data_IF_414632352079
#
_entry.id   IF_414632352079
#
_cell.length_a   1.000
_cell.length_b   1.000
_cell.length_c   1.000
_cell.angle_alpha   90.00
_cell.angle_beta   90.00
_cell.angle_gamma   90.00
#
_symmetry.space_group_name_H-M   'P 1'
#
loop_
_entity.id
_entity.type
_entity.pdbx_description
1 polymer ?
#
# COMPACT_ATOMS: atom_id res chain seq x y z
N UNK A 1 4.40 24.82 17.70
CA UNK A 1 4.31 23.58 17.34
C UNK A 1 5.01 22.95 18.20
N UNK A 2 4.27 21.95 18.51
CA UNK A 2 4.24 20.95 20.02
C UNK A 2 5.66 19.75 19.33
N UNK A 3 6.53 19.16 20.72
CA UNK A 3 7.43 18.18 19.85
C UNK A 3 6.91 17.11 19.61
N UNK A 4 5.24 16.63 19.87
CA UNK A 4 4.77 15.37 19.67
C UNK A 4 4.40 16.16 17.86
N UNK A 5 3.93 16.98 17.39
CA UNK A 5 3.60 17.79 16.18
C UNK A 5 4.87 17.26 15.07
N UNK A 6 5.65 17.87 15.99
CA UNK A 6 7.26 17.70 14.53
C UNK A 6 7.88 15.97 14.68
N UNK A 7 7.23 15.21 15.90
CA UNK A 7 8.06 13.76 15.49
C UNK A 7 6.96 13.24 14.64
N UNK A 8 5.77 13.61 15.04
CA UNK A 8 4.58 13.07 14.29
C UNK A 8 4.82 13.15 12.77
N UNK A 9 5.27 14.55 12.37
CA UNK A 9 5.73 15.31 10.79
C UNK A 9 6.89 14.32 10.63
N UNK A 10 7.85 13.98 11.31
CA UNK A 10 8.82 13.19 10.87
C UNK A 10 8.59 12.07 10.36
N UNK A 11 7.79 11.32 11.51
CA UNK A 11 7.91 9.51 10.79
C UNK A 11 6.42 10.07 9.60
N UNK A 12 5.83 10.53 9.39
CA UNK A 12 5.07 10.79 8.35
C UNK A 12 5.75 10.97 6.67
N UNK A 13 7.04 11.62 7.11
CA UNK A 13 8.12 11.65 6.43
C UNK A 13 8.63 10.86 6.30
N UNK A 14 9.13 10.38 6.86
CA UNK A 14 9.57 8.91 6.37
C UNK A 14 9.32 8.03 5.56
N UNK A 15 7.72 7.43 6.19
CA UNK A 15 6.90 6.94 5.86
C UNK A 15 6.57 7.20 3.90
N UNK A 16 6.41 8.48 3.62
CA UNK A 16 6.16 8.87 2.73
C UNK A 16 7.64 8.54 1.98
N UNK A 17 8.88 8.67 2.39
CA UNK A 17 10.44 8.26 1.64
C UNK A 17 9.99 7.20 1.14
N UNK A 18 10.21 5.89 2.41
CA UNK A 18 10.07 5.11 1.95
C UNK A 18 9.04 4.18 0.64
N UNK A 19 7.99 4.21 0.87
CA UNK A 19 6.98 4.48 -0.36
C UNK A 19 7.49 4.79 -1.56
N UNK A 20 8.14 6.02 -1.52
CA UNK A 20 8.71 6.98 -2.82
C UNK A 20 9.81 6.15 -3.38
N UNK A 21 10.45 5.60 -2.55
CA UNK A 21 12.03 4.89 -3.00
C UNK A 21 11.65 3.35 -3.43
N UNK A 22 10.08 2.79 -3.06
CA UNK A 22 9.64 1.50 -3.45
C UNK A 22 8.86 1.97 -4.48
N UNK A 23 8.32 2.75 -5.03
CA UNK A 23 7.91 3.37 -6.27
C UNK A 23 9.22 3.59 -7.56
N UNK A 24 9.71 4.51 -7.03
CA UNK A 24 10.89 4.46 -7.98
C UNK A 24 11.66 3.41 -8.17
N UNK A 25 11.92 2.55 -7.09
CA UNK A 25 12.83 1.07 -8.01
C UNK A 25 11.61 0.13 -8.96
N UNK A 26 10.19 0.40 -8.61
CA UNK A 26 9.62 -0.81 -9.52
C UNK A 26 9.41 0.26 -10.45
N UNK A 27 9.41 1.34 -11.12
CA UNK A 27 9.09 2.11 -12.21
C UNK A 27 10.71 1.57 -13.09
N UNK A 28 11.84 2.09 -12.36
CA UNK A 28 13.35 1.45 -12.88
C UNK A 28 12.74 -0.12 -13.51
N UNK A 29 12.82 -1.07 -12.56
CA UNK A 29 12.47 -2.59 -13.13
C UNK A 29 11.63 -2.47 -14.18
N UNK A 30 10.36 -1.83 -14.35
CA UNK A 30 9.57 -1.88 -15.51
C UNK A 30 10.16 -0.94 -16.73
N UNK A 31 11.25 0.09 -16.70
CA UNK A 31 12.13 0.72 -17.80
C UNK A 31 13.08 -0.65 -17.96
N UNK A 32 13.41 -0.91 -16.96
CA UNK A 32 14.45 -1.80 -17.67
C UNK A 32 14.24 -2.99 -18.91
N UNK A 33 12.79 -3.53 -18.54
CA UNK A 33 12.12 -4.75 -19.15
C UNK A 33 11.95 -4.02 -20.46
N UNK A 34 11.13 -2.66 -20.37
CA UNK A 34 11.38 -2.49 -21.41
C UNK A 34 12.39 -2.18 -22.53
N UNK A 35 13.59 -1.37 -22.02
CA UNK A 35 14.68 -1.41 -22.80
C UNK A 35 15.32 -2.65 -23.41
N UNK A 36 15.48 -4.01 -22.36
CA UNK A 36 15.94 -4.81 -22.83
C UNK A 36 15.18 -5.37 -23.96
N UNK A 37 13.52 -4.98 -24.13
CA UNK A 37 12.61 -5.88 -25.40
C UNK A 37 12.75 -5.23 -27.19
N UNK A 38 13.23 -3.43 -26.31
CA UNK A 38 13.50 -2.39 -27.71
C UNK A 38 14.69 -3.11 -28.15
N UNK A 39 15.82 -3.88 -27.24
CA UNK A 39 17.08 -4.07 -27.48
C UNK A 39 16.70 -5.31 -28.42
N UNK A 40 16.07 -6.32 -28.09
CA UNK A 40 15.34 -7.45 -28.81
C UNK A 40 14.95 -7.50 -30.38
N UNK A 41 13.84 -6.23 -30.34
CA UNK A 41 13.76 -5.72 -31.24
C UNK A 41 14.60 -5.20 -32.50
N UNK A 42 15.27 -4.52 -31.80
CA UNK A 42 16.62 -3.64 -33.04
C UNK A 42 17.60 -5.06 -33.50
N UNK A 43 17.22 -6.51 -32.60
CA UNK A 43 18.03 -7.52 -33.05
C UNK A 43 17.58 -7.94 -34.22
N UNK A 44 16.13 -8.13 -34.09
CA UNK A 44 14.45 -8.33 -35.11
C UNK A 44 15.58 -7.80 -36.53
N UNK A 45 15.11 -6.14 -36.48
CA UNK A 45 15.64 -5.57 -37.53
C UNK A 45 17.44 -6.07 -38.12
N UNK A 46 18.39 -6.08 -36.99
CA UNK A 46 19.27 -6.37 -37.89
C UNK A 46 19.14 -8.05 -38.69
N UNK A 47 18.48 -9.04 -38.03
CA UNK A 47 18.49 -9.62 -38.54
C UNK A 47 17.97 -9.81 -39.69
N UNK A 48 16.61 -8.98 -39.80
CA UNK A 48 15.65 -8.77 -41.26
C UNK A 48 16.93 -8.35 -42.28
N UNK A 49 17.49 -6.81 -41.98
CA UNK A 49 18.82 -6.34 -42.99
C UNK A 49 19.78 -7.21 -43.86
N UNK A 50 19.52 -8.25 -42.77
CA UNK A 50 20.92 -9.40 -43.25
C UNK A 50 20.09 -10.41 -44.01
N UNK A 51 18.64 -10.15 -44.51
CA UNK A 51 18.23 -11.32 -45.43
C UNK A 51 17.42 -12.64 -44.50
N UNK A 52 17.60 -12.67 -43.13
CA UNK A 52 17.31 -14.03 -42.35
C UNK A 52 15.91 -13.70 -42.20
N UNK A 53 15.18 -14.25 -42.43
CA UNK A 53 13.95 -14.16 -41.97
C UNK A 53 13.41 -13.75 -40.60
N UNK A 54 12.60 -13.40 -40.42
CA UNK A 54 11.83 -13.15 -38.81
C UNK A 54 10.53 -13.56 -38.66
N UNK A 55 10.52 -14.48 -37.60
CA UNK A 55 9.06 -14.85 -37.22
C UNK A 55 7.98 -13.67 -36.72
N UNK A 56 7.21 -13.14 -37.37
CA UNK A 56 6.61 -12.10 -36.52
C UNK A 56 5.64 -12.49 -35.81
N UNK A 57 5.28 -13.65 -35.30
CA UNK A 57 4.76 -13.87 -33.96
C UNK A 57 5.66 -13.60 -32.37
N UNK A 58 7.01 -13.76 -32.78
CA UNK A 58 7.97 -13.10 -31.71
C UNK A 58 7.79 -11.56 -32.00
N UNK A 59 7.43 -11.14 -32.95
CA UNK A 59 7.77 -9.44 -32.91
C UNK A 59 6.56 -9.42 -31.90
N UNK A 60 5.47 -9.70 -32.35
CA UNK A 60 4.03 -9.59 -32.10
C UNK A 60 4.12 -9.72 -29.77
N UNK A 61 4.82 -10.76 -29.82
CA UNK A 61 4.41 -11.41 -28.44
C UNK A 61 5.77 -10.43 -27.84
N UNK A 62 7.02 -9.51 -28.16
CA UNK A 62 7.90 -8.64 -27.89
C UNK A 62 6.72 -7.39 -27.54
N UNK A 63 6.16 -6.84 -28.73
CA UNK A 63 5.45 -5.88 -28.57
C UNK A 63 4.31 -5.79 -27.56
N UNK A 64 4.16 -7.30 -27.51
CA UNK A 64 2.57 -6.71 -26.27
C UNK A 64 3.35 -7.11 -24.93
N UNK A 65 4.66 -7.61 -24.54
CA UNK A 65 5.60 -7.19 -23.40
C UNK A 65 5.27 -5.94 -23.17
N UNK A 66 5.90 -4.97 -24.29
CA UNK A 66 6.38 -3.74 -24.34
C UNK A 66 5.29 -3.14 -23.63
N UNK A 67 3.89 -3.19 -24.00
CA UNK A 67 2.67 -2.85 -23.98
C UNK A 67 2.32 -3.03 -22.47
N UNK A 68 2.54 -4.14 -22.24
CA UNK A 68 1.76 -4.56 -20.82
C UNK A 68 3.25 -3.67 -19.87
N UNK A 69 3.84 -3.57 -19.99
CA UNK A 69 5.15 -3.18 -19.13
C UNK A 69 4.66 -1.52 -19.07
N UNK A 70 4.39 -0.76 -20.11
CA UNK A 70 3.49 0.61 -19.89
C UNK A 70 2.36 0.64 -19.20
N UNK A 71 1.51 -0.25 -19.54
CA UNK A 71 0.49 -0.22 -18.60
C UNK A 71 0.55 -0.34 -17.13
N UNK A 72 1.53 -1.33 -16.95
CA UNK A 72 1.87 -1.47 -15.10
C UNK A 72 2.52 -0.08 -14.88
N UNK A 73 3.56 0.96 -15.66
CA UNK A 73 4.24 2.05 -15.09
C UNK A 73 3.04 2.82 -14.69
N UNK A 74 2.20 2.98 -15.95
CA UNK A 74 0.74 3.73 -15.58
C UNK A 74 0.45 3.93 -14.10
N UNK A 75 -0.29 2.38 -14.42
CA UNK A 75 -0.76 1.76 -12.83
C UNK A 75 -0.17 2.40 -11.58
N UNK A 76 1.74 2.34 -11.86
CA UNK A 76 2.30 2.64 -10.82
C UNK A 76 1.86 4.07 -10.42
N UNK A 77 2.35 5.20 -11.53
CA UNK A 77 2.22 6.50 -11.71
C UNK A 77 0.93 6.63 -10.81
N UNK A 78 -0.48 6.17 -11.58
CA UNK A 78 -1.72 6.51 -11.17
C UNK A 78 -1.66 6.62 -9.50
N UNK A 79 -1.60 5.18 -9.03
CA UNK A 79 -1.29 5.22 -7.28
C UNK A 79 -0.51 6.13 -6.72
N UNK A 80 0.77 6.42 -7.23
CA UNK A 80 1.33 7.37 -6.78
C UNK A 80 0.95 8.86 -6.45
N UNK A 81 0.85 9.12 -7.50
CA UNK A 81 -0.38 10.28 -7.99
C UNK A 81 -1.65 10.60 -6.62
N UNK A 82 -1.87 9.62 -6.57
CA UNK A 82 -3.43 9.86 -5.50
C UNK A 82 -2.75 9.25 -3.70
N UNK A 83 -1.51 8.70 -3.79
CA UNK A 83 -0.59 8.36 -2.33
C UNK A 83 -0.14 10.13 -1.94
N UNK A 84 0.37 10.85 -3.54
CA UNK A 84 1.33 11.82 -2.86
C UNK A 84 -0.40 13.28 -2.50
N UNK A 85 -1.33 13.26 -3.44
CA UNK A 85 -2.53 13.98 -2.95
C UNK A 85 -2.55 13.54 -1.65
N UNK A 86 -2.12 12.33 -0.93
CA UNK A 86 -2.69 12.51 0.41
C UNK A 86 -2.31 13.42 1.45
N UNK A 87 -1.41 14.22 0.91
CA UNK A 87 -0.46 15.30 1.36
C UNK A 87 -1.29 16.36 1.43
N UNK A 88 -1.88 17.02 0.56
CA UNK A 88 -2.40 17.78 -0.22
C UNK A 88 -3.46 18.92 1.02
N UNK A 89 -4.09 17.96 2.15
CA UNK A 89 -4.61 18.69 2.85
C UNK A 89 -4.67 17.74 4.41
N UNK A 90 -4.48 18.45 5.24
CA UNK A 90 -4.24 18.25 6.71
C UNK A 90 -5.38 17.01 7.14
N UNK A 91 -6.67 17.41 6.66
CA UNK A 91 -8.07 16.83 6.58
C UNK A 91 -8.86 16.48 5.24
N UNK A 92 -9.44 15.40 5.02
CA UNK A 92 -9.91 15.37 3.95
C UNK A 92 -10.76 14.08 4.27
N UNK A 93 -11.96 14.44 3.64
CA UNK A 93 -13.14 13.01 3.19
C UNK A 93 -11.71 11.82 1.97
N UNK A 94 -12.01 10.94 3.06
CA UNK A 94 -11.05 9.88 2.19
C UNK A 94 -11.71 8.28 2.03
N UNK A 95 -11.50 7.72 1.10
CA UNK A 95 -12.16 6.33 0.76
C UNK A 95 -10.96 5.40 1.58
N UNK A 96 -11.49 4.68 2.64
CA UNK A 96 -10.91 3.85 3.36
C UNK A 96 -9.96 2.32 2.75
N UNK A 97 -11.02 1.91 1.89
CA UNK A 97 -10.97 1.11 0.79
C UNK A 97 -10.15 1.27 -0.12
N UNK A 98 -10.20 2.46 -0.87
CA UNK A 98 -9.46 2.59 -1.47
C UNK A 98 -7.92 3.46 -1.61
N UNK A 99 -7.78 3.68 0.41
CA UNK A 99 -6.43 3.97 0.81
C UNK A 99 -5.45 3.03 0.74
N UNK A 100 -6.45 1.57 1.22
CA UNK A 100 -5.51 0.41 1.45
C UNK A 100 -4.86 -0.29 0.09
N UNK A 101 -6.30 -0.38 -1.03
CA UNK A 101 -5.73 -0.86 -2.36
C UNK A 101 -4.33 -0.18 -2.46
N UNK A 102 -4.25 1.55 -2.56
CA UNK A 102 -3.17 2.06 -3.39
C UNK A 102 -2.24 2.03 -2.01
N UNK A 103 -2.64 1.69 -0.69
CA UNK A 103 -1.14 1.42 0.21
C UNK A 103 -0.77 0.13 -0.53
N UNK A 104 -1.28 -0.90 -0.33
CA UNK A 104 -0.77 -2.33 -0.41
C UNK A 104 -0.10 -2.32 -2.11
N UNK A 105 -1.08 -1.78 -2.86
CA UNK A 105 0.11 -1.98 -4.48
C UNK A 105 0.98 -0.80 -4.33
N UNK A 106 1.10 -0.02 -3.39
CA UNK A 106 2.76 0.83 -3.79
C UNK A 106 3.80 -0.39 -2.56
N UNK A 107 3.16 -0.77 -1.78
CA UNK A 107 4.11 -1.19 -0.83
C UNK A 107 4.39 -2.66 -1.43
N UNK A 108 3.78 -3.76 -2.71
CA UNK A 108 4.11 -4.92 -3.30
C UNK A 108 5.92 -5.11 -2.71
N UNK A 109 6.68 -4.21 -2.87
CA UNK A 109 8.14 -4.63 -3.07
C UNK A 109 8.29 -5.09 -1.41
N UNK A 110 7.42 -4.08 -0.39
CA UNK A 110 8.14 -4.01 0.59
C UNK A 110 7.76 -5.41 1.40
N UNK A 111 5.74 -5.35 0.75
CA UNK A 111 5.47 -7.06 1.46
C UNK A 111 6.22 -8.06 0.69
N UNK A 112 6.86 -7.97 0.01
CA UNK A 112 7.73 -8.66 -0.92
C UNK A 112 8.98 -9.45 0.24
N UNK A 113 9.59 -8.06 0.59
CA UNK A 113 10.58 -8.39 1.49
C UNK A 113 10.52 -8.97 2.67
N UNK A 114 8.62 -8.41 3.31
CA UNK A 114 7.91 -9.32 4.64
C UNK A 114 7.93 -10.41 4.10
N UNK A 115 8.35 -11.20 3.47
CA UNK A 115 7.43 -12.43 2.27
C UNK A 115 5.87 -12.71 3.00
N UNK A 116 5.09 -11.43 2.85
CA UNK A 116 3.79 -11.85 3.34
C UNK A 116 3.05 -11.53 1.95
N UNK A 117 1.94 -12.21 1.68
CA UNK A 117 0.57 -11.78 0.89
C UNK A 117 -0.10 -11.07 1.42
N UNK A 118 -0.77 -10.31 0.85
CA UNK A 118 -1.77 -9.66 1.38
C UNK A 118 -3.15 -9.37 0.62
N UNK A 119 -4.37 -9.96 0.69
CA UNK A 119 -5.34 -9.93 0.07
C UNK A 119 -6.19 -8.71 0.53
N UNK A 120 -6.32 -7.89 -0.64
CA UNK A 120 -7.64 -6.79 -0.25
C UNK A 120 -8.97 -7.12 -0.62
N UNK A 121 -9.73 -7.18 0.60
CA UNK A 121 -11.07 -7.28 0.06
C UNK A 121 -11.97 -5.95 -0.33
N UNK A 122 -12.71 -6.28 -1.61
CA UNK A 122 -13.08 -5.18 -2.09
C UNK A 122 -14.47 -4.78 -1.00
N UNK A 123 -14.66 -3.57 -0.95
CA UNK A 123 -16.33 -3.50 -0.54
C UNK A 123 -17.00 -2.88 -1.40
N UNK A 124 -18.59 -3.11 -1.23
CA UNK A 124 -19.32 -3.43 -2.66
C UNK A 124 -19.63 -1.42 -2.02
N UNK A 125 -19.47 -1.02 -0.89
CA UNK A 125 -19.87 0.34 -0.59
C UNK A 125 -18.60 1.06 -0.09
N UNK A 126 -18.44 2.22 -1.05
CA UNK A 126 -17.07 2.98 0.06
C UNK A 126 -17.40 3.22 1.07
N UNK A 127 -16.00 2.99 1.63
CA UNK A 127 -16.02 3.65 3.28
C UNK A 127 -15.49 4.95 3.67
N UNK A 128 -15.90 6.00 3.14
CA UNK A 128 -15.78 7.22 3.38
C UNK A 128 -15.74 8.06 4.78
N UNK A 129 -14.52 8.42 5.40
CA UNK A 129 -14.30 9.12 6.46
C UNK A 129 -13.57 10.20 6.07
N UNK A 130 -13.63 11.40 6.95
CA UNK A 130 -12.90 12.61 7.01
C UNK A 130 -12.08 12.17 7.97
N UNK A 131 -10.77 12.22 7.41
CA UNK A 131 -9.54 11.99 8.58
C UNK A 131 -8.33 12.46 7.51
N UNK A 132 -6.42 12.43 8.44
CA UNK A 132 -5.85 12.84 7.89
C UNK A 132 -5.11 11.50 6.49
N UNK A 133 -5.52 12.06 5.64
CA UNK A 133 -5.17 10.85 4.43
C UNK A 133 -3.45 10.07 4.61
N UNK A 134 -3.04 10.72 5.11
CA UNK A 134 -1.19 10.65 4.89
C UNK A 134 -1.15 9.64 6.17
N UNK A 135 -1.72 10.03 7.24
CA UNK A 135 -1.28 9.25 8.82
C UNK A 135 -1.87 8.22 8.67
N UNK A 136 -3.67 8.42 8.36
CA UNK A 136 -4.32 6.88 8.46
C UNK A 136 -3.77 5.93 7.66
N UNK A 137 -2.89 6.41 6.04
CA UNK A 137 -1.89 5.14 5.28
C UNK A 137 -0.76 4.62 6.58
N UNK A 138 -0.28 5.30 7.01
CA UNK A 138 1.25 5.56 7.53
C UNK A 138 0.77 4.63 8.92
N UNK A 139 -0.63 4.70 9.86
CA UNK A 139 -1.09 3.73 10.67
C UNK A 139 -1.48 2.48 10.20
N UNK A 140 -1.84 2.54 9.36
CA UNK A 140 -2.38 0.60 8.53
C UNK A 140 -1.08 0.33 7.94
N UNK A 141 0.01 1.11 7.57
CA UNK A 141 1.62 0.29 7.16
C UNK A 141 1.80 -0.11 8.31
N UNK A 142 1.99 0.68 9.79
CA UNK A 142 2.62 0.08 10.87
C UNK A 142 1.78 -1.27 11.46
N UNK A 143 0.15 -1.31 11.35
CA UNK A 143 -0.61 -2.41 11.58
C UNK A 143 0.12 -3.52 10.76
N UNK A 144 0.39 -3.25 9.58
CA UNK A 144 0.30 -4.72 8.21
C UNK A 144 1.65 -4.90 8.87
N UNK A 145 2.61 -4.34 8.77
CA UNK A 145 4.05 -4.37 9.19
C UNK A 145 4.05 -5.14 10.75
N UNK A 146 3.58 -5.00 12.24
CA UNK A 146 3.03 -5.66 12.83
C UNK A 146 2.34 -7.23 13.06
N UNK A 147 1.50 -6.92 12.14
CA UNK A 147 0.58 -7.59 11.99
C UNK A 147 1.54 -8.99 10.98
N UNK A 148 2.43 -8.75 9.74
CA UNK A 148 3.16 -9.34 9.06
C UNK A 148 4.33 -10.44 10.50
N UNK A 149 4.81 -9.72 11.36
CA UNK A 149 5.47 -10.18 12.28
C UNK A 149 5.19 -11.41 12.97
N UNK A 150 3.55 -11.29 12.94
CA UNK A 150 2.35 -12.09 13.78
C UNK A 150 2.06 -13.09 12.99
N UNK A 151 2.20 -13.28 12.16
CA UNK A 151 1.54 -14.31 11.14
C UNK A 151 2.37 -15.64 11.51
N UNK A 152 0.69 -16.81 10.68
CA UNK A 152 1.06 -18.43 10.95
C UNK A 152 2.15 -18.50 9.94
N UNK A 153 2.17 -19.98 9.52
CA UNK A 153 3.09 -20.72 8.49
C UNK A 153 2.69 -19.68 7.03
N UNK A 154 1.54 -19.58 6.95
CA UNK A 154 0.83 -19.43 5.63
C UNK A 154 1.41 -18.10 5.15
N UNK A 155 1.98 -17.15 6.21
CA UNK A 155 2.67 -15.55 5.40
C UNK A 155 1.12 -14.68 5.22
N UNK A 156 -0.09 -15.29 4.69
CA UNK A 156 -0.92 -14.21 4.32
C UNK A 156 -1.71 -13.42 5.20
N UNK A 157 -2.19 -12.60 5.21
CA UNK A 157 -3.07 -11.63 6.09
C UNK A 157 -4.04 -10.75 4.68
N UNK A 158 -5.38 -10.80 5.35
CA UNK A 158 -6.67 -10.45 4.57
C UNK A 158 -6.69 -8.75 5.44
N UNK A 159 -7.01 -7.77 4.39
CA UNK A 159 -7.40 -6.24 5.01
C UNK A 159 -9.14 -6.04 4.31
N UNK A 160 -9.51 -5.44 5.40
CA UNK A 160 -10.38 -5.28 4.67
C UNK A 160 -11.27 -3.62 5.29
N UNK A 161 -12.23 -3.08 5.25
CA UNK A 161 -12.67 -1.94 5.64
C UNK A 161 -14.10 -2.22 6.08
N UNK A 162 -14.78 -1.45 7.04
CA UNK A 162 -16.22 -1.61 6.64
C UNK A 162 -16.75 0.01 7.58
N UNK A 163 -18.10 0.45 7.31
CA UNK A 163 -18.47 1.16 8.44
C UNK A 163 -18.79 0.87 9.72
N UNK A 164 -18.45 1.94 10.84
CA UNK A 164 -18.73 1.37 12.06
C UNK A 164 -19.46 2.49 12.86
N UNK A 165 -20.79 2.28 12.75
CA UNK A 165 -21.65 3.38 13.58
C UNK A 165 -21.38 4.64 12.37
N UNK A 166 -20.89 5.78 13.26
CA UNK A 166 -20.91 7.48 12.72
C UNK A 166 -19.35 7.44 11.77
N UNK A 167 -18.38 6.44 12.60
CA UNK A 167 -17.06 6.06 11.80
C UNK A 167 -16.44 5.37 10.52
N UNK A 168 -15.56 4.59 11.00
CA UNK A 168 -15.12 3.34 9.98
C UNK A 168 -13.90 2.38 10.70
N UNK A 169 -14.21 1.07 10.53
CA UNK A 169 -13.09 0.09 10.98
C UNK A 169 -12.00 0.00 9.99
N UNK A 170 -10.66 -0.62 9.97
CA UNK A 170 -9.85 -1.66 9.37
C UNK A 170 -9.38 -2.34 10.24
N UNK A 171 -9.57 -3.82 9.54
CA UNK A 171 -9.77 -4.76 10.08
C UNK A 171 -8.17 -5.78 8.80
N UNK A 172 -7.44 -6.22 10.12
CA UNK A 172 -6.09 -6.79 9.20
C UNK A 172 -5.63 -8.05 10.32
N UNK A 173 -5.59 -9.17 9.61
CA UNK A 173 -5.05 -10.52 10.09
C UNK A 173 -5.31 -11.36 9.02
N UNK A 174 -4.97 -12.70 9.44
CA UNK A 174 -5.24 -13.15 11.07
C UNK A 174 -3.97 -13.07 11.75
N UNK A 175 -3.66 -12.93 12.59
CA UNK A 175 -2.34 -12.78 13.78
C UNK A 175 -2.79 -14.24 14.37
N UNK A 176 -1.12 -15.24 13.94
CA UNK A 176 -1.64 -16.27 14.97
C UNK A 176 -1.31 -16.34 15.96
N UNK A 177 -1.53 -17.51 17.10
CA UNK A 177 -0.41 -17.61 18.50
C UNK A 177 -0.93 -15.92 19.58
N UNK A 178 -2.34 -16.14 19.36
CA UNK A 178 -2.59 -15.28 20.64
C UNK A 178 -2.62 -15.56 21.73
N UNK A 179 -1.39 -15.21 22.34
CA UNK A 179 -0.96 -14.74 23.86
C UNK A 179 -2.11 -13.62 24.58
N UNK A 180 -2.15 -13.43 25.04
CA UNK A 180 -2.39 -12.43 26.50
C UNK A 180 -1.31 -10.96 26.35
N UNK A 181 -0.43 -11.13 26.16
CA UNK A 181 0.75 -10.43 26.02
C UNK A 181 0.20 -9.86 24.60
N UNK A 182 0.46 -10.57 23.55
CA UNK A 182 -0.09 -10.21 22.38
C UNK A 182 -0.83 -9.32 21.74
N UNK A 183 -2.30 -9.77 22.88
CA UNK A 183 -3.03 -9.21 22.44
C UNK A 183 -3.29 -7.66 23.45
N UNK A 184 -2.41 -7.47 24.46
CA UNK A 184 -2.08 -6.12 25.04
C UNK A 184 -1.19 -5.38 24.38
N UNK A 185 -0.60 -5.56 23.10
CA UNK A 185 1.25 -5.02 22.30
C UNK A 185 -0.13 -4.67 21.69
N UNK A 186 -0.20 -3.25 21.69
CA UNK A 186 -0.14 -1.97 20.19
C UNK A 186 1.12 -2.41 19.62
N UNK A 187 0.88 -2.10 18.11
CA UNK A 187 2.08 -1.91 17.16
C UNK A 187 2.99 -1.29 17.65
N UNK A 188 4.17 -1.20 18.47
CA UNK A 188 4.97 -0.07 18.94
C UNK A 188 5.11 1.33 18.11
N UNK A 189 5.02 0.76 17.04
CA UNK A 189 5.37 1.94 16.04
C UNK A 189 4.24 2.85 16.00
N UNK A 190 2.89 2.49 16.38
CA UNK A 190 1.85 3.38 16.33
C UNK A 190 1.38 3.78 18.17
N UNK A 191 2.52 4.97 17.85
CA UNK A 191 1.69 6.03 18.90
C UNK A 191 0.73 6.56 19.51
N UNK A 192 0.86 7.12 20.66
CA UNK A 192 -0.72 7.25 21.43
C UNK A 192 -0.79 8.86 20.61
N UNK A 193 0.21 9.64 20.34
CA UNK A 193 -0.07 10.94 19.59
C UNK A 193 -0.99 10.75 18.14
N UNK A 194 -0.24 9.75 17.28
CA UNK A 194 -0.63 9.19 15.99
C UNK A 194 -2.35 9.07 15.76
N UNK A 195 -2.99 7.94 17.13
CA UNK A 195 -4.06 7.55 17.66
C UNK A 195 -5.27 8.85 17.99
N UNK A 196 -4.63 9.80 18.97
CA UNK A 196 -5.38 10.43 18.87
C UNK A 196 -5.31 11.75 17.76
N UNK A 197 -4.56 11.96 16.92
CA UNK A 197 -4.51 12.93 15.66
C UNK A 197 -5.40 12.08 14.74
N UNK A 198 -5.97 10.96 14.94
CA UNK A 198 -6.77 10.63 13.85
C UNK A 198 -7.93 9.73 14.53
N UNK A 199 -8.46 10.29 15.59
CA UNK A 199 -9.15 9.83 16.19
C UNK A 199 -9.30 8.68 16.46
N UNK A 200 -8.22 7.55 16.72
CA UNK A 200 -8.02 6.10 16.61
C UNK A 200 -8.05 5.42 17.66
N UNK A 201 -8.78 4.26 17.53
CA UNK A 201 -8.35 3.01 18.89
C UNK A 201 -7.86 1.85 17.77
N UNK A 202 -7.19 1.30 18.74
CA UNK A 202 -6.47 0.07 18.05
C UNK A 202 -7.12 -1.21 19.59
N UNK A 203 -7.87 -2.41 18.89
CA UNK A 203 -7.70 -3.43 19.02
C UNK A 203 -7.25 -5.03 18.40
N UNK A 204 -7.05 -5.75 19.51
CA UNK A 204 -6.76 -7.05 18.75
C UNK A 204 -8.45 -8.16 19.25
N UNK A 205 -8.75 -8.38 18.70
CA UNK A 205 -10.31 -9.34 18.66
C UNK A 205 -9.23 -10.77 18.82
N UNK A 206 -9.97 -11.24 20.37
CA UNK A 206 -9.23 -12.39 20.22
C UNK A 206 -9.69 -13.91 19.46
N UNK A 207 -11.27 -13.45 18.73
CA UNK A 207 -12.36 -14.46 18.61
C UNK A 207 -11.39 -14.63 17.30
N UNK A 208 -11.56 -13.62 16.14
CA UNK A 208 -11.19 -13.92 14.63
C UNK A 208 -9.49 -13.72 14.61
N UNK A 209 -8.78 -12.92 15.58
CA UNK A 209 -7.47 -12.85 15.46
C UNK A 209 -7.51 -11.34 14.97
N UNK A 210 -8.14 -10.64 14.45
CA UNK A 210 -8.36 -9.12 13.16
C UNK A 210 -7.96 -8.33 14.53
N UNK A 211 -6.65 -7.24 14.34
CA UNK A 211 -6.19 -6.10 14.58
C UNK A 211 -7.52 -5.67 13.59
N UNK A 212 -7.98 -4.36 14.48
CA UNK A 212 -9.08 -3.53 14.41
C UNK A 212 -8.51 -2.03 14.43
N UNK A 213 -8.37 -1.36 13.54
CA UNK A 213 -8.28 0.19 13.84
C UNK A 213 -9.78 0.44 13.86
N UNK A 214 -9.98 1.38 14.99
CA UNK A 214 -11.55 2.13 14.98
C UNK A 214 -10.95 3.41 14.61
N UNK A 215 -11.60 4.28 13.70
CA UNK A 215 -11.40 5.94 13.28
C UNK A 215 -12.90 6.38 13.39
N UNK A 216 -12.75 7.06 14.67
CA UNK A 216 -13.90 8.68 14.28
C UNK A 216 -14.23 9.61 13.16
N UNK A 217 -14.91 10.31 12.61
CA UNK A 217 -14.43 11.21 11.56
C UNK A 217 -14.10 12.24 12.73
N UNK A 218 -12.99 13.20 11.91
CA UNK A 218 -12.21 14.38 12.05
C UNK A 218 -13.47 15.73 11.57
N UNK A 219 -13.50 16.23 12.48
CA UNK A 219 -14.27 17.97 11.78
C UNK A 219 -13.65 18.53 10.84
N UNK A 220 -13.63 18.80 9.64
CA UNK A 220 -12.77 19.97 8.72
C UNK A 220 -12.53 20.78 9.47
N UNK A 221 -11.31 21.66 9.44
CA UNK A 221 -11.29 22.80 10.08
C UNK A 221 -11.73 23.99 9.23
N UNK A 222 -12.04 24.81 9.89
CA UNK A 222 -13.25 25.88 9.75
C UNK A 222 -12.46 26.38 8.17
#
# INVERSE_FOLDING_TARGET
>A
MNANDAALQETGLQFFGKLSASVSHDLKNVLAVINEKAGLLEDFCYMARQGRAIDMDRIEAVTAQVKGQVERADEIIRCFNRFAHSTDHPVAPTDLGQSVATLVHLAQRLLAQLEVSVDVRPTEIPVALSTRPLMVQEMIWACIQWVAGHLGEKKALSISTERSGKGARVLIGPVANLSAETAAAVPPTVTEDLQKALNADLSLDPASGMLQIQLAPLEAPP
#
